data_IF_819958654732
#
_entry.id   IF_819958654732
#
_cell.length_a   1.000
_cell.length_b   1.000
_cell.length_c   1.000
_cell.angle_alpha   90.00
_cell.angle_beta   90.00
_cell.angle_gamma   90.00
#
_symmetry.space_group_name_H-M   'P 1'
#
loop_
_entity.id
_entity.type
_entity.pdbx_description
1 polymer ?
#
# COMPACT_ATOMS: atom_id res chain seq x y z
N UNK A 1 -72.53 -12.77 13.87
CA UNK A 1 -72.00 -13.78 13.79
C UNK A 1 -70.32 -12.79 13.61
N UNK A 2 -69.84 -12.63 15.03
CA UNK A 2 -68.44 -12.77 15.26
C UNK A 2 -67.74 -11.26 14.41
N UNK A 3 -67.63 -10.10 14.91
CA UNK A 3 -67.01 -8.99 14.53
C UNK A 3 -65.89 -9.17 15.62
N UNK A 4 -65.79 -10.03 16.43
CA UNK A 4 -64.80 -10.19 17.81
C UNK A 4 -63.24 -10.90 17.57
N UNK A 5 -63.35 -11.61 16.44
CA UNK A 5 -62.55 -12.51 15.93
C UNK A 5 -61.09 -11.93 15.04
N UNK A 6 -61.53 -10.22 14.30
CA UNK A 6 -60.59 -9.62 13.80
C UNK A 6 -59.35 -8.38 14.43
N UNK A 7 -59.77 -8.46 15.74
CA UNK A 7 -58.69 -7.41 16.59
C UNK A 7 -57.02 -8.20 17.01
N UNK A 8 -57.67 -9.15 17.13
CA UNK A 8 -56.22 -10.72 16.95
C UNK A 8 -55.62 -10.43 15.93
N UNK A 9 -55.83 -10.87 15.02
CA UNK A 9 -55.05 -11.34 13.94
C UNK A 9 -54.42 -9.40 13.78
N UNK A 10 -55.13 -8.41 13.73
CA UNK A 10 -54.09 -7.58 13.58
C UNK A 10 -52.75 -7.45 13.91
N UNK A 11 -52.95 -7.72 15.89
CA UNK A 11 -51.84 -7.41 16.63
C UNK A 11 -50.29 -8.76 15.96
N UNK A 12 -51.22 -9.58 15.82
CA UNK A 12 -50.37 -10.81 15.17
C UNK A 12 -49.44 -10.61 14.23
N UNK A 13 -50.14 -10.13 12.94
CA UNK A 13 -49.40 -9.11 11.93
C UNK A 13 -48.06 -7.91 12.01
N UNK A 14 -48.53 -6.99 12.89
CA UNK A 14 -48.14 -5.85 13.48
C UNK A 14 -46.71 -6.54 13.90
N UNK A 15 -47.10 -7.67 14.89
CA UNK A 15 -45.66 -8.36 15.82
C UNK A 15 -44.89 -8.80 14.56
N UNK A 16 -45.49 -9.80 13.78
CA UNK A 16 -44.58 -10.02 12.48
C UNK A 16 -43.95 -9.37 11.90
N UNK A 17 -44.65 -7.95 11.33
CA UNK A 17 -43.50 -6.94 10.36
C UNK A 17 -42.76 -6.06 11.65
N UNK A 18 -42.95 -5.88 12.67
CA UNK A 18 -42.04 -5.65 13.44
C UNK A 18 -40.50 -6.15 13.37
N UNK A 19 -40.87 -7.99 13.68
CA UNK A 19 -40.01 -8.56 14.11
C UNK A 19 -39.09 -9.07 12.44
N UNK A 20 -39.48 -8.41 11.62
CA UNK A 20 -39.09 -8.71 10.06
C UNK A 20 -38.44 -7.61 9.57
N UNK A 21 -39.21 -6.32 10.31
CA UNK A 21 -38.07 -5.15 10.32
C UNK A 21 -37.07 -4.80 10.74
N UNK A 22 -37.01 -5.57 12.23
CA UNK A 22 -35.97 -5.51 13.02
C UNK A 22 -34.94 -6.10 12.61
N UNK A 23 -35.68 -7.71 12.04
CA UNK A 23 -34.29 -8.56 11.61
C UNK A 23 -33.49 -7.96 10.36
N UNK A 24 -34.36 -7.43 9.54
CA UNK A 24 -33.35 -6.84 8.38
C UNK A 24 -32.53 -5.22 8.79
N UNK A 25 -33.10 -4.74 9.96
CA UNK A 25 -32.79 -3.37 10.74
C UNK A 25 -31.44 -4.36 10.96
N UNK A 26 -31.08 -5.04 11.61
CA UNK A 26 -30.09 -5.71 12.44
C UNK A 26 -29.10 -6.05 11.04
N UNK A 27 -29.43 -6.75 10.17
CA UNK A 27 -29.10 -7.73 8.99
C UNK A 27 -27.97 -6.03 8.56
N UNK A 28 -28.33 -5.20 8.32
CA UNK A 28 -27.82 -3.89 7.54
C UNK A 28 -26.73 -3.35 8.43
N UNK A 29 -27.47 -3.03 10.07
CA UNK A 29 -26.23 -2.25 10.28
C UNK A 29 -25.36 -3.45 10.44
N UNK A 30 -25.09 -4.99 10.41
CA UNK A 30 -24.41 -5.89 10.83
C UNK A 30 -22.97 -6.22 9.53
N UNK A 31 -24.11 -5.99 8.39
CA UNK A 31 -23.67 -6.08 6.86
C UNK A 31 -22.42 -4.39 6.66
N UNK A 32 -23.40 -3.40 7.32
CA UNK A 32 -22.75 -2.09 6.95
C UNK A 32 -21.40 -1.90 8.21
N UNK A 33 -21.37 -3.01 8.98
CA UNK A 33 -19.96 -2.70 10.39
C UNK A 33 -19.34 -3.55 9.72
N UNK A 34 -19.23 -4.73 8.79
CA UNK A 34 -18.60 -5.46 8.25
C UNK A 34 -17.85 -4.74 6.83
N UNK A 35 -18.56 -4.11 6.37
CA UNK A 35 -18.14 -2.98 5.01
C UNK A 35 -17.04 -1.87 4.99
N UNK A 36 -17.81 -0.89 6.42
CA UNK A 36 -16.89 -0.20 6.88
C UNK A 36 -15.46 -0.24 7.47
N UNK A 37 -16.02 -1.46 8.09
CA UNK A 37 -14.45 -2.07 8.58
C UNK A 37 -13.11 -2.60 7.63
N UNK A 38 -14.08 -2.78 6.31
CA UNK A 38 -13.00 -3.75 5.21
C UNK A 38 -12.54 -2.44 4.46
N UNK A 39 -13.37 -1.16 4.82
CA UNK A 39 -12.83 0.37 3.77
C UNK A 39 -11.68 0.80 4.63
N UNK A 40 -11.82 0.61 5.66
CA UNK A 40 -11.09 1.23 6.64
C UNK A 40 -9.53 0.45 6.12
N UNK A 41 -9.65 -1.20 6.31
CA UNK A 41 -8.33 -1.72 6.48
C UNK A 41 -7.95 -1.65 5.07
N UNK A 42 -9.18 -1.77 3.77
CA UNK A 42 -7.84 -2.18 2.67
C UNK A 42 -7.45 -0.32 2.43
N UNK A 43 -7.84 1.19 2.78
CA UNK A 43 -7.43 2.05 2.84
C UNK A 43 -5.91 2.29 3.51
N UNK A 44 -6.03 1.82 4.79
CA UNK A 44 -4.33 1.31 5.62
C UNK A 44 -3.56 0.61 4.30
N UNK A 45 -4.11 -0.70 4.36
CA UNK A 45 -3.41 -1.34 3.45
C UNK A 45 -2.33 -1.11 2.19
N UNK A 46 -3.75 -0.21 1.56
CA UNK A 46 -2.79 0.30 0.71
C UNK A 46 -1.45 1.44 0.25
N UNK A 47 -2.25 2.21 1.48
CA UNK A 47 -1.02 3.30 1.63
C UNK A 47 0.37 2.56 2.36
N UNK A 48 0.39 1.54 3.14
CA UNK A 48 0.80 0.46 4.00
C UNK A 48 1.80 -0.01 2.64
N UNK A 49 1.33 -0.60 1.84
CA UNK A 49 1.88 -1.30 0.75
C UNK A 49 2.80 -0.47 -0.22
N UNK A 50 2.51 1.17 -0.18
CA UNK A 50 3.20 1.85 -1.01
C UNK A 50 4.34 2.33 -0.02
N UNK A 51 4.01 2.58 1.22
CA UNK A 51 4.66 2.97 3.00
C UNK A 51 6.32 1.82 2.58
N UNK A 52 5.95 0.36 2.48
CA UNK A 52 7.09 -0.40 1.87
C UNK A 52 8.09 -0.55 1.33
N UNK A 53 7.47 -0.18 -0.12
CA UNK A 53 7.97 -0.17 -1.77
C UNK A 53 8.62 1.51 -1.51
N UNK A 54 9.03 2.16 -0.67
CA UNK A 54 9.29 3.53 -0.56
C UNK A 54 10.53 3.36 -0.24
N UNK A 55 10.47 2.39 0.81
CA UNK A 55 12.07 2.15 1.45
C UNK A 55 12.61 0.74 1.77
N UNK A 56 12.32 0.07 0.00
CA UNK A 56 12.83 -1.51 0.54
C UNK A 56 14.46 -1.15 0.13
N UNK A 57 14.95 -1.29 1.34
CA UNK A 57 16.32 -1.76 1.59
C UNK A 57 17.68 -0.61 1.09
N UNK A 58 18.32 0.27 1.39
CA UNK A 58 19.52 1.05 0.72
C UNK A 58 20.50 0.36 1.81
N UNK A 59 20.49 -0.69 3.41
CA UNK A 59 21.40 -1.22 3.75
C UNK A 59 21.53 -3.26 3.47
N UNK A 60 21.24 -3.71 2.65
CA UNK A 60 21.24 -4.93 1.91
C UNK A 60 20.89 -5.93 2.62
N UNK A 61 19.62 -5.94 3.67
CA UNK A 61 18.66 -6.55 4.39
C UNK A 61 18.00 -7.25 3.84
N UNK A 62 17.36 -6.61 2.27
CA UNK A 62 16.00 -7.13 1.53
C UNK A 62 15.11 -6.19 2.23
N UNK A 63 14.89 -5.35 3.54
CA UNK A 63 13.52 -5.32 3.37
C UNK A 63 13.53 -3.67 4.17
N UNK A 64 14.88 -3.16 4.50
CA UNK A 64 14.88 -1.86 4.74
C UNK A 64 14.29 -1.58 6.24
N UNK A 65 14.12 0.09 6.42
CA UNK A 65 13.19 0.51 7.34
C UNK A 65 11.62 0.81 6.86
N UNK A 66 11.49 0.03 5.51
CA UNK A 66 10.02 0.49 4.70
C UNK A 66 8.68 -0.64 5.86
N UNK A 67 8.94 -1.78 6.06
CA UNK A 67 8.08 -2.27 6.93
C UNK A 67 8.15 -1.77 8.17
N UNK A 68 8.27 -1.24 8.84
CA UNK A 68 8.56 -0.37 10.20
C UNK A 68 7.93 0.67 10.05
N UNK A 69 8.27 1.53 8.44
CA UNK A 69 7.41 2.77 8.69
C UNK A 69 5.67 1.91 8.03
N UNK A 70 5.72 1.06 7.34
CA UNK A 70 4.31 0.35 6.95
C UNK A 70 3.91 0.65 8.34
N UNK A 71 4.25 0.19 9.25
CA UNK A 71 3.77 -0.17 10.40
C UNK A 71 3.53 0.42 11.68
N UNK A 72 4.07 1.76 11.52
CA UNK A 72 3.97 2.74 12.41
C UNK A 72 2.56 3.56 11.66
N UNK A 73 2.97 3.91 10.42
CA UNK A 73 1.70 4.47 9.42
C UNK A 73 0.45 3.95 9.81
N UNK A 74 0.00 2.21 10.06
CA UNK A 74 -1.15 1.99 10.20
C UNK A 74 -1.72 2.36 11.76
N UNK A 75 -0.38 2.04 12.65
CA UNK A 75 -0.42 2.51 13.66
C UNK A 75 -0.99 4.12 14.08
N UNK A 76 -0.28 4.72 13.78
CA UNK A 76 -0.65 6.39 13.41
C UNK A 76 -2.38 6.53 12.41
N UNK A 77 -2.67 5.53 11.77
CA UNK A 77 -4.32 5.81 10.93
C UNK A 77 -4.92 5.78 12.48
N UNK A 78 -4.51 4.63 12.89
CA UNK A 78 -5.57 4.09 13.94
C UNK A 78 -5.44 4.71 15.34
N UNK A 79 -4.58 5.11 15.48
CA UNK A 79 -4.45 6.23 16.60
C UNK A 79 -5.12 7.65 17.15
N UNK A 80 -5.82 7.71 18.06
CA UNK A 80 -6.36 8.83 18.45
C UNK A 80 -5.61 10.37 18.71
N UNK A 81 -4.76 10.02 19.38
CA UNK A 81 -3.73 10.88 20.40
C UNK A 81 -2.70 11.27 19.70
N UNK A 82 -2.25 9.99 18.41
CA UNK A 82 -1.04 10.33 18.40
C UNK A 82 0.46 10.62 19.64
N UNK A 83 -0.25 9.98 20.70
CA UNK A 83 0.41 10.20 22.24
C UNK A 83 1.34 8.62 22.86
N UNK A 84 2.34 9.01 23.44
CA UNK A 84 2.64 7.76 24.43
C UNK A 84 2.06 7.10 25.65
N UNK A 85 1.03 7.75 25.58
CA UNK A 85 -0.15 7.87 26.32
C UNK A 85 -1.52 6.45 26.27
N UNK A 86 -1.16 5.82 27.36
CA UNK A 86 -2.26 4.62 26.95
C UNK A 86 -3.67 4.33 26.69
N UNK A 87 -4.24 5.85 27.00
CA UNK A 87 -5.52 6.56 27.14
C UNK A 87 -6.07 6.86 25.80
N UNK A 88 -6.52 6.29 25.30
CA UNK A 88 -7.57 6.72 24.09
C UNK A 88 -8.75 7.31 24.47
N UNK A 89 -9.28 8.90 24.14
CA UNK A 89 -10.26 9.57 23.87
C UNK A 89 -11.17 9.33 23.47
N UNK A 90 -10.98 8.93 21.89
CA UNK A 90 -11.92 9.03 21.16
C UNK A 90 -11.88 7.52 20.30
N UNK A 91 -11.38 6.61 20.97
CA UNK A 91 -11.25 5.40 20.70
C UNK A 91 -11.31 4.71 19.12
N UNK A 92 -10.29 5.49 18.47
CA UNK A 92 -10.69 5.80 16.99
C UNK A 92 -10.04 4.01 16.75
N UNK A 93 -10.36 3.59 15.38
CA UNK A 93 -9.79 2.50 15.26
C UNK A 93 -10.69 0.73 13.92
N UNK A 94 -9.99 0.22 13.37
CA UNK A 94 -10.78 -0.80 12.84
C UNK A 94 -12.02 -1.13 12.80
N UNK A 95 -13.31 -0.22 13.26
CA UNK A 95 -13.96 -1.32 13.92
C UNK A 95 -14.21 -1.48 15.11
N UNK A 96 -15.81 -1.90 15.57
CA UNK A 96 -15.97 -2.16 17.46
C UNK A 96 -14.98 -3.77 17.65
N UNK A 97 -14.30 -3.83 19.07
CA UNK A 97 -13.89 -5.12 19.49
C UNK A 97 -14.36 -5.57 20.99
N UNK A 98 -15.51 -6.47 20.60
CA UNK A 98 -16.22 -6.18 21.60
C UNK A 98 -16.14 -8.06 22.38
N UNK A 99 -15.18 -8.02 23.46
CA UNK A 99 -15.55 -8.91 23.80
C UNK A 99 -16.30 -9.70 24.89
N UNK A 100 -16.96 -10.49 24.95
CA UNK A 100 -17.74 -11.44 25.43
C UNK A 100 -17.07 -12.28 26.44
N UNK A 101 -17.81 -11.92 27.89
CA UNK A 101 -17.56 -12.68 29.19
C UNK A 101 -18.46 -13.56 29.98
N UNK A 102 -18.39 -14.51 30.56
CA UNK A 102 -18.71 -15.06 31.47
C UNK A 102 -20.25 -15.43 30.54
N UNK A 103 -21.16 -16.32 31.43
CA UNK A 103 -22.47 -17.31 30.96
C UNK A 103 -21.72 -18.86 30.87
N UNK A 104 -22.71 -19.36 30.35
CA UNK A 104 -23.14 -21.04 30.11
C UNK A 104 -22.66 -20.97 28.98
N UNK A 105 -21.71 -21.60 28.57
CA UNK A 105 -20.85 -22.23 27.21
C UNK A 105 -22.06 -23.28 26.91
N UNK A 106 -22.19 -23.12 25.35
CA UNK A 106 -23.16 -24.11 24.61
C UNK A 106 -22.52 -24.71 23.94
N UNK A 107 -20.98 -24.01 23.14
CA UNK A 107 -20.30 -24.79 22.05
C UNK A 107 -19.39 -23.57 21.82
N UNK A 108 -18.19 -23.92 21.50
CA UNK A 108 -17.12 -23.16 21.38
C UNK A 108 -16.89 -21.99 22.48
N UNK A 109 -16.58 -20.81 21.62
CA UNK A 109 -16.79 -19.56 22.23
C UNK A 109 -18.42 -18.65 22.85
N UNK A 110 -19.42 -19.58 22.57
CA UNK A 110 -20.61 -19.34 22.80
C UNK A 110 -20.95 -19.28 24.05
N UNK A 111 -21.29 -18.23 24.54
CA UNK A 111 -21.52 -18.54 26.28
C UNK A 111 -23.33 -17.69 26.14
N UNK A 112 -23.96 -18.97 26.40
CA UNK A 112 -25.67 -18.67 27.13
C UNK A 112 -25.49 -17.29 27.88
N UNK A 113 -26.41 -16.58 28.27
CA UNK A 113 -26.05 -15.21 29.18
C UNK A 113 -24.57 -14.65 29.12
N UNK A 114 -23.91 -14.66 28.31
CA UNK A 114 -22.75 -13.98 28.11
C UNK A 114 -22.89 -12.59 28.39
N UNK A 115 -21.86 -11.79 29.00
CA UNK A 115 -22.14 -10.54 29.04
C UNK A 115 -21.13 -9.86 28.13
N UNK A 116 -21.38 -8.61 27.72
CA UNK A 116 -20.92 -7.96 26.85
C UNK A 116 -19.88 -6.69 28.00
N UNK A 117 -18.52 -6.99 27.86
CA UNK A 117 -17.66 -6.12 28.36
C UNK A 117 -17.66 -4.84 27.63
N UNK A 118 -18.03 -3.57 27.81
CA UNK A 118 -17.40 -2.42 27.63
C UNK A 118 -16.59 -2.16 28.74
N UNK A 119 -15.55 -1.77 28.16
CA UNK A 119 -14.20 -1.41 28.59
C UNK A 119 -14.59 -0.16 29.22
N UNK A 120 -14.63 0.45 30.74
CA UNK A 120 -15.01 1.30 31.54
C UNK A 120 -13.46 1.35 31.58
N UNK A 121 -12.71 2.87 31.92
CA UNK A 121 -11.59 3.14 31.02
C UNK A 121 -10.53 2.90 32.67
N UNK A 122 -10.82 2.18 33.23
CA UNK A 122 -10.17 0.95 34.44
C UNK A 122 -9.31 -0.20 34.18
N UNK A 123 -7.97 0.00 33.46
CA UNK A 123 -6.83 -1.03 33.21
C UNK A 123 -7.24 -1.99 33.74
N UNK A 124 -6.85 -2.82 33.55
CA UNK A 124 -6.45 -4.34 34.63
C UNK A 124 -6.45 -5.87 33.46
N UNK A 125 -7.37 -5.58 32.85
CA UNK A 125 -7.69 -7.43 32.26
C UNK A 125 -7.96 -7.71 30.68
N UNK A 126 -7.16 -6.81 30.15
CA UNK A 126 -7.28 -7.06 28.51
C UNK A 126 -6.28 -7.83 28.08
N UNK A 127 -6.81 -9.33 27.33
CA UNK A 127 -5.77 -10.23 26.71
C UNK A 127 -5.18 -9.71 26.15
N UNK A 128 -4.09 -10.10 25.75
CA UNK A 128 -3.03 -9.45 24.88
C UNK A 128 -3.34 -9.59 23.75
N UNK A 129 -3.29 -8.30 22.56
CA UNK A 129 -3.53 -8.29 21.21
C UNK A 129 -5.24 -8.08 20.89
N UNK A 130 -5.81 -7.33 21.86
CA UNK A 130 -7.26 -7.13 21.97
C UNK A 130 -7.02 -5.66 22.60
N UNK A 131 -8.11 -4.57 22.41
CA UNK A 131 -7.60 -3.40 22.65
C UNK A 131 -8.00 -3.23 23.95
N UNK A 132 -8.31 -2.28 25.12
CA UNK A 132 -8.88 -1.59 26.32
C UNK A 132 -9.70 -1.05 26.01
N UNK A 133 -10.01 -0.66 24.74
CA UNK A 133 -10.82 0.46 24.15
C UNK A 133 -12.15 0.12 23.42
N UNK A 134 -12.42 -1.23 23.12
CA UNK A 134 -13.77 -1.68 22.65
C UNK A 134 -13.42 -1.53 20.93
N UNK A 135 -12.43 -1.05 20.89
CA UNK A 135 -11.75 -0.93 19.12
C UNK A 135 -10.99 -1.61 18.45
N UNK A 136 -10.83 -2.36 17.76
CA UNK A 136 -9.52 -2.56 17.20
C UNK A 136 -8.73 -1.88 16.17
N UNK A 137 -7.64 -2.20 17.29
CA UNK A 137 -6.89 -1.21 16.80
C UNK A 137 -5.23 -2.07 16.17
N UNK A 138 -5.30 -2.36 14.70
CA UNK A 138 -4.33 -3.57 14.00
C UNK A 138 -2.92 -3.02 14.21
N UNK A 139 -1.95 -4.05 14.26
CA UNK A 139 -0.34 -3.64 14.71
C UNK A 139 0.18 -4.46 13.50
N UNK A 140 0.94 -4.43 12.30
CA UNK A 140 1.26 -5.09 11.72
C UNK A 140 2.45 -5.71 12.12
N UNK A 141 2.65 -7.14 11.74
CA UNK A 141 4.02 -7.90 11.74
C UNK A 141 4.56 -7.50 10.99
N UNK A 142 6.12 -7.53 11.22
CA UNK A 142 6.95 -7.37 10.33
C UNK A 142 7.31 -8.50 9.53
N UNK A 143 7.10 -9.83 9.83
CA UNK A 143 7.90 -11.08 9.15
C UNK A 143 9.05 -10.87 8.68
N UNK A 144 9.97 -10.88 9.30
CA UNK A 144 11.38 -10.76 8.92
C UNK A 144 11.75 -12.03 7.85
N UNK A 145 11.44 -12.95 8.49
CA UNK A 145 11.70 -14.60 7.71
C UNK A 145 10.86 -14.43 6.35
N UNK A 146 10.10 -13.53 5.99
CA UNK A 146 9.06 -13.67 4.91
C UNK A 146 8.25 -14.46 4.40
N UNK A 147 7.80 -15.44 5.64
CA UNK A 147 6.90 -15.96 5.51
C UNK A 147 5.26 -15.79 4.72
N UNK A 148 5.42 -16.75 3.56
CA UNK A 148 3.72 -16.57 2.64
C UNK A 148 2.84 -16.01 3.66
N UNK A 149 2.72 -16.45 4.43
CA UNK A 149 1.34 -16.07 5.57
C UNK A 149 1.23 -14.76 6.46
N UNK A 150 2.41 -14.39 6.36
CA UNK A 150 2.46 -12.67 6.89
C UNK A 150 1.94 -11.77 7.05
N UNK A 151 2.21 -10.77 7.64
CA UNK A 151 1.14 -9.33 7.10
C UNK A 151 2.18 -8.52 6.38
N UNK A 152 3.45 -8.61 6.01
CA UNK A 152 3.86 -7.80 4.87
C UNK A 152 5.07 -8.77 4.10
N UNK A 153 5.19 -8.95 2.89
CA UNK A 153 5.42 -9.88 1.94
C UNK A 153 6.39 -9.41 0.98
N UNK A 154 7.35 -8.87 1.22
CA UNK A 154 8.15 -8.79 -0.43
C UNK A 154 8.11 -9.97 -1.22
N UNK A 155 8.14 -9.86 -2.93
CA UNK A 155 7.55 -10.60 -3.73
C UNK A 155 7.81 -10.10 -5.20
N UNK A 156 7.37 -10.58 -6.06
CA UNK A 156 6.96 -10.51 -7.31
C UNK A 156 5.42 -10.68 -7.77
N UNK A 157 4.90 -9.60 -8.49
CA UNK A 157 3.77 -9.72 -8.65
C UNK A 157 4.07 -10.02 -10.36
N UNK A 158 3.39 -10.97 -10.69
CA UNK A 158 2.90 -11.89 -11.66
C UNK A 158 2.13 -11.32 -12.25
N UNK A 159 2.39 -10.67 -13.25
CA UNK A 159 1.21 -9.56 -14.31
C UNK A 159 0.65 -10.68 -15.17
N UNK A 160 0.45 -12.29 -15.20
CA UNK A 160 0.25 -12.64 -16.04
C UNK A 160 -1.10 -13.07 -16.21
N UNK A 161 -1.27 -12.62 -17.58
CA UNK A 161 -2.91 -12.45 -18.55
C UNK A 161 -3.54 -14.04 -18.42
N UNK A 162 -2.28 -14.70 -17.84
CA UNK A 162 -3.52 -16.16 -18.25
C UNK A 162 -3.68 -16.61 -16.61
N UNK A 163 -3.74 -15.93 -15.82
CA UNK A 163 -4.12 -16.50 -14.40
C UNK A 163 -5.52 -16.49 -14.61
N UNK A 164 -6.13 -17.85 -13.47
CA UNK A 164 -7.07 -18.36 -13.76
C UNK A 164 -8.39 -17.15 -13.08
N UNK A 165 -7.76 -16.26 -12.35
CA UNK A 165 -8.47 -15.43 -11.87
C UNK A 165 -7.76 -14.18 -11.66
N UNK A 166 -8.40 -12.50 -12.28
CA UNK A 166 -7.66 -11.76 -11.59
C UNK A 166 -8.19 -11.01 -10.56
N UNK A 167 -8.85 -11.48 -9.53
CA UNK A 167 -9.53 -11.12 -7.98
C UNK A 167 -8.76 -10.83 -7.03
N UNK A 168 -7.67 -10.96 -7.07
CA UNK A 168 -6.65 -11.23 -5.69
C UNK A 168 -7.46 -11.32 -5.12
N UNK A 169 -7.77 -12.81 -4.78
CA UNK A 169 -8.36 -13.35 -4.05
C UNK A 169 -7.22 -14.34 -3.07
N UNK A 170 -7.03 -14.29 -2.14
CA UNK A 170 -6.69 -15.71 -1.21
C UNK A 170 -6.99 -16.42 -1.29
N UNK A 171 -6.51 -17.80 -1.67
CA UNK A 171 -6.83 -19.16 -1.32
C UNK A 171 -6.15 -20.21 -0.75
N UNK A 172 -6.52 -20.85 -0.27
CA UNK A 172 -5.87 -22.56 -0.41
C UNK A 172 -5.45 -22.67 -2.07
N UNK A 173 -3.76 -22.81 -1.79
CA UNK A 173 -2.85 -23.87 -2.64
C UNK A 173 -3.09 -24.84 -2.95
N UNK A 174 -4.00 -25.41 -2.20
CA UNK A 174 -4.02 -27.37 -1.56
C UNK A 174 -2.42 -27.96 -0.64
N UNK A 175 -2.18 -26.85 -0.50
CA UNK A 175 -0.91 -27.42 0.33
C UNK A 175 -1.24 -26.96 1.58
N UNK A 176 -2.22 -26.41 2.25
CA UNK A 176 -2.75 -25.97 3.34
C UNK A 176 -2.63 -24.46 3.56
N UNK A 177 -2.17 -23.84 2.85
CA UNK A 177 -1.62 -22.09 2.88
C UNK A 177 -2.63 -21.05 2.14
N UNK A 178 -3.84 -21.18 3.12
CA UNK A 178 -4.91 -20.50 3.22
C UNK A 178 -4.62 -19.30 2.42
N UNK A 179 -3.65 -18.43 2.47
CA UNK A 179 -2.87 -17.45 2.00
C UNK A 179 -1.76 -17.12 0.76
N UNK A 180 -2.21 -18.16 -0.06
CA UNK A 180 -1.60 -18.33 -1.29
C UNK A 180 -2.64 -17.30 -2.44
N UNK A 181 -1.75 -16.50 -3.75
CA UNK A 181 -1.77 -15.60 -4.31
C UNK A 181 -1.27 -16.72 -5.71
N UNK A 182 -2.16 -16.90 -6.55
CA UNK A 182 -1.94 -16.92 -7.81
C UNK A 182 -0.93 -15.61 -8.77
N UNK A 183 -1.34 -14.79 -7.95
CA UNK A 183 -0.53 -12.77 -8.64
C UNK A 183 0.88 -12.61 -8.25
N UNK A 184 1.01 -13.81 -6.88
CA UNK A 184 2.44 -12.87 -6.35
C UNK A 184 2.81 -14.03 -5.82
N UNK A 185 4.37 -14.05 -6.02
CA UNK A 185 4.94 -14.83 -5.29
C UNK A 185 6.21 -14.17 -4.58
N UNK A 186 6.17 -14.96 -3.45
CA UNK A 186 7.07 -14.03 -2.18
C UNK A 186 8.46 -14.36 -2.42
N UNK A 187 9.31 -13.43 -2.64
CA UNK A 187 10.91 -12.93 -2.86
C UNK A 187 11.27 -12.10 -2.35
N UNK A 188 12.15 -12.36 -1.27
CA UNK A 188 13.03 -11.20 -0.72
C UNK A 188 14.16 -9.92 -1.45
N UNK A 189 13.65 -10.77 -2.57
CA UNK A 189 14.50 -9.77 -4.06
C UNK A 189 13.18 -9.25 -4.89
N UNK A 190 12.38 -9.15 -4.95
CA UNK A 190 11.04 -8.96 -5.48
C UNK A 190 11.21 -7.32 -5.28
N UNK A 191 10.83 -7.00 -6.64
CA UNK A 191 9.79 -5.50 -6.73
C UNK A 191 8.73 -4.92 -6.55
N UNK A 192 8.03 -6.07 -5.82
CA UNK A 192 6.51 -5.67 -5.20
C UNK A 192 6.61 -6.41 -3.46
N UNK A 193 5.55 -5.55 -3.01
CA UNK A 193 5.10 -6.30 -1.53
C UNK A 193 3.88 -6.14 -1.53
N UNK A 194 3.34 -7.47 -0.91
CA UNK A 194 1.76 -7.80 -0.31
C UNK A 194 1.93 -7.38 1.24
N UNK A 195 0.86 -6.25 1.33
CA UNK A 195 0.62 -6.04 2.31
C UNK A 195 -1.09 -6.33 2.60
N UNK A 196 -1.01 -7.01 4.62
CA UNK A 196 -2.52 -7.95 4.64
C UNK A 196 -3.10 -7.36 6.63
N UNK A 197 -4.08 -6.79 6.19
CA UNK A 197 -4.54 -6.88 7.71
C UNK A 197 -6.14 -7.73 7.65
N UNK A 198 -6.15 -8.19 9.30
CA UNK A 198 -7.20 -9.40 8.73
C UNK A 198 -8.21 -9.03 10.08
N UNK A 199 -9.32 -9.84 10.59
CA UNK A 199 -10.15 -9.60 11.23
C UNK A 199 -10.69 -10.73 11.26
N UNK A 200 -10.25 -12.34 11.45
CA UNK A 200 -10.36 -13.34 11.32
C UNK A 200 -10.42 -14.60 12.78
N UNK A 201 -9.69 -13.80 13.77
CA UNK A 201 -9.38 -14.46 15.12
C UNK A 201 -8.87 -15.79 14.71
N UNK A 202 -7.55 -15.68 14.42
CA UNK A 202 -6.54 -16.50 14.32
C UNK A 202 -5.35 -16.14 15.70
N UNK A 203 -5.66 -17.25 16.11
CA UNK A 203 -4.64 -16.77 17.20
C UNK A 203 -3.27 -17.48 17.14
N UNK A 204 -3.15 -18.38 16.52
CA UNK A 204 -0.96 -18.59 15.62
C UNK A 204 -0.97 -19.08 14.38
N UNK A 205 0.32 -18.48 14.15
CA UNK A 205 0.74 -18.57 13.25
C UNK A 205 2.15 -19.22 12.91
N UNK A 206 2.85 -20.15 12.10
CA UNK A 206 3.84 -21.05 12.11
C UNK A 206 5.15 -20.07 12.82
N UNK A 207 5.20 -18.56 12.15
CA UNK A 207 6.10 -17.81 12.98
C UNK A 207 5.48 -16.88 13.66
N UNK A 208 5.10 -16.89 14.49
CA UNK A 208 4.75 -15.36 15.36
C UNK A 208 4.93 -14.20 15.47
N UNK A 209 6.02 -13.54 14.57
CA UNK A 209 6.74 -12.61 14.31
C UNK A 209 6.01 -12.19 12.42
N UNK A 210 5.23 -13.45 11.64
CA UNK A 210 5.08 -13.19 10.66
C UNK A 210 3.56 -12.55 10.29
N UNK A 211 2.68 -12.97 11.30
CA UNK A 211 1.55 -11.69 10.79
C UNK A 211 0.55 -11.54 12.00
N UNK A 212 -0.57 -11.42 11.55
CA UNK A 212 -1.30 -10.26 12.87
C UNK A 212 -2.91 -10.85 12.70
N UNK A 213 -3.86 -10.90 13.39
CA UNK A 213 -4.98 -11.10 13.71
C UNK A 213 -5.92 -10.46 14.46
N UNK A 214 -6.64 -9.91 13.92
CA UNK A 214 -7.89 -9.17 14.94
C UNK A 214 -9.02 -10.27 15.42
N UNK A 215 -9.70 -9.91 16.44
CA UNK A 215 -10.93 -10.32 16.21
C UNK A 215 -11.77 -10.29 15.11
N UNK A 216 -12.69 -11.59 14.95
CA UNK A 216 -13.62 -10.92 13.48
C UNK A 216 -14.90 -9.81 14.05
N UNK A 217 -15.37 -9.05 12.77
CA UNK A 217 -16.28 -8.63 13.54
C UNK A 217 -17.29 -9.13 14.13
N UNK A 218 -17.94 -8.16 14.98
CA UNK A 218 -18.88 -8.84 16.07
C UNK A 218 -20.49 -8.54 15.37
N UNK A 219 -21.30 -9.22 15.20
CA UNK A 219 -22.52 -9.05 15.13
C UNK A 219 -23.00 -8.59 16.83
N UNK A 220 -23.50 -7.18 16.33
CA UNK A 220 -24.63 -6.40 17.50
C UNK A 220 -25.67 -7.19 17.42
N UNK A 221 -26.40 -7.49 16.72
CA UNK A 221 -27.70 -7.67 16.94
C UNK A 221 -27.79 -9.02 16.26
N UNK A 222 -27.37 -9.41 15.38
CA UNK A 222 -27.47 -10.88 15.25
C UNK A 222 -27.62 -12.14 15.86
N UNK A 223 -26.91 -11.85 17.24
CA UNK A 223 -26.66 -12.77 18.16
C UNK A 223 -28.08 -13.44 19.16
N UNK A 224 -28.96 -12.57 19.12
CA UNK A 224 -30.50 -12.42 19.44
C UNK A 224 -31.47 -13.11 19.37
N UNK A 225 -31.07 -13.66 17.75
CA UNK A 225 -32.22 -14.71 17.08
C UNK A 225 -32.16 -16.00 17.37
N UNK A 226 -31.97 -16.61 18.40
CA UNK A 226 -32.09 -17.90 18.93
C UNK A 226 -33.18 -18.82 18.33
N UNK A 227 -33.22 -19.56 17.08
CA UNK A 227 -33.78 -20.45 16.77
C UNK A 227 -33.21 -21.56 16.23
N UNK A 228 -32.39 -23.02 16.75
CA UNK A 228 -32.05 -23.97 16.38
C UNK A 228 -31.46 -24.38 15.45
N UNK A 229 -30.40 -23.58 14.98
CA UNK A 229 -29.34 -23.99 14.26
C UNK A 229 -28.49 -25.21 14.82
N UNK A 230 -27.67 -25.86 13.26
CA UNK A 230 -26.39 -27.01 13.46
C UNK A 230 -25.38 -26.43 14.33
N UNK A 231 -24.66 -27.16 14.47
CA UNK A 231 -23.21 -26.71 15.05
C UNK A 231 -22.58 -25.71 14.25
N UNK A 232 -22.52 -26.15 13.06
CA UNK A 232 -21.74 -24.84 12.20
C UNK A 232 -22.50 -23.44 12.11
N UNK A 233 -23.83 -23.34 12.09
CA UNK A 233 -24.40 -22.05 12.06
C UNK A 233 -24.29 -21.45 13.66
N UNK A 234 -24.01 -22.10 14.84
CA UNK A 234 -23.60 -21.70 16.02
C UNK A 234 -21.95 -20.99 16.24
N UNK A 235 -21.07 -21.79 15.39
CA UNK A 235 -19.80 -21.33 15.59
C UNK A 235 -19.78 -20.33 14.65
N UNK A 236 -20.34 -19.91 13.56
CA UNK A 236 -20.49 -18.68 12.40
C UNK A 236 -21.03 -17.30 13.06
N UNK A 237 -21.66 -17.89 14.35
CA UNK A 237 -22.34 -16.55 14.68
C UNK A 237 -21.14 -16.21 15.89
N UNK A 238 -21.03 -17.20 17.20
CA UNK A 238 -20.06 -16.96 17.40
C UNK A 238 -18.77 -16.13 17.12
N UNK A 239 -18.31 -16.65 15.95
CA UNK A 239 -17.27 -16.17 15.13
C UNK A 239 -17.16 -14.61 14.97
N UNK A 240 -18.55 -14.09 14.19
CA UNK A 240 -18.75 -12.91 13.93
C UNK A 240 -18.32 -12.77 12.30
N UNK A 241 -18.18 -11.74 11.72
CA UNK A 241 -18.00 -11.85 10.26
C UNK A 241 -16.26 -11.46 10.30
N UNK A 242 -15.29 -12.47 8.78
CA UNK A 242 -14.20 -12.36 9.01
C UNK A 242 -14.08 -11.09 7.85
N UNK A 243 -13.24 -10.63 7.86
CA UNK A 243 -12.69 -9.74 7.20
C UNK A 243 -11.34 -9.43 6.95
N UNK A 244 -10.79 -9.15 5.61
CA UNK A 244 -9.63 -9.31 5.19
C UNK A 244 -9.64 -8.11 4.56
N UNK A 245 -8.11 -7.64 4.32
CA UNK A 245 -7.80 -6.47 3.12
C UNK A 245 -6.33 -6.54 2.92
N UNK A 246 -6.11 -6.80 1.72
CA UNK A 246 -4.86 -6.82 1.12
C UNK A 246 -4.86 -5.87 0.18
N UNK A 247 -3.29 -5.38 -0.13
CA UNK A 247 -3.11 -4.73 -1.83
C UNK A 247 -1.56 -5.03 -1.56
N UNK A 248 -1.76 -5.42 -3.39
CA UNK A 248 -0.34 -5.37 -3.49
C UNK A 248 0.50 -4.06 -4.02
N UNK A 249 1.65 -3.54 -3.97
CA UNK A 249 2.60 -2.44 -4.79
C UNK A 249 3.22 -2.78 -5.59
N UNK A 250 3.63 -2.35 -6.58
CA UNK A 250 4.81 -2.93 -8.04
C UNK A 250 5.54 -1.74 -7.72
N UNK A 251 6.47 -2.01 -8.19
CA UNK A 251 7.48 -1.30 -8.35
C UNK A 251 7.75 -0.69 -10.38
N UNK A 252 6.84 0.02 -10.20
CA UNK A 252 6.42 0.75 -11.82
C UNK A 252 7.20 1.77 -12.40
N UNK A 253 7.92 1.80 -13.63
CA UNK A 253 8.67 2.77 -14.02
C UNK A 253 8.30 4.45 -13.71
N UNK A 254 9.20 5.21 -12.76
CA UNK A 254 8.63 6.24 -12.76
C UNK A 254 8.27 7.49 -13.91
N UNK A 255 6.97 8.04 -14.24
CA UNK A 255 6.42 8.66 -15.52
C UNK A 255 6.58 10.30 -14.66
N UNK A 256 6.62 10.53 -13.41
CA UNK A 256 6.64 12.08 -13.09
C UNK A 256 7.74 12.45 -12.21
N UNK A 257 8.68 13.25 -12.10
CA UNK A 257 9.90 13.56 -10.98
C UNK A 257 9.28 15.23 -10.48
N UNK A 258 9.57 15.26 -9.60
CA UNK A 258 9.42 17.04 -8.84
C UNK A 258 10.68 17.39 -8.41
N UNK A 259 10.33 18.63 -8.23
CA UNK A 259 11.45 19.43 -8.10
C UNK A 259 12.12 19.16 -6.44
N UNK A 260 13.33 19.28 -6.12
CA UNK A 260 14.27 19.10 -5.18
C UNK A 260 13.90 20.16 -4.17
N UNK A 261 13.74 19.50 -3.45
CA UNK A 261 13.62 20.71 -1.84
C UNK A 261 14.90 20.49 -0.70
N UNK A 262 15.54 20.76 -0.72
CA UNK A 262 16.87 20.61 0.09
C UNK A 262 16.57 21.08 1.54
N UNK A 263 15.43 22.50 2.00
CA UNK A 263 14.98 23.32 2.99
C UNK A 263 14.31 21.65 4.11
N UNK A 264 13.29 20.87 3.27
CA UNK A 264 12.20 20.06 3.17
C UNK A 264 12.95 19.05 3.48
N UNK A 265 14.36 18.45 3.12
CA UNK A 265 15.09 17.15 2.84
C UNK A 265 14.53 15.94 1.64
N UNK A 266 13.80 17.07 0.52
CA UNK A 266 12.78 16.23 -0.31
C UNK A 266 14.03 15.88 -1.57
N UNK A 267 13.78 14.64 -1.43
CA UNK A 267 14.99 14.23 -2.85
C UNK A 267 13.98 14.99 -4.11
N UNK A 268 14.84 14.97 -5.16
CA UNK A 268 14.39 15.76 -6.26
C UNK A 268 15.08 15.56 -7.34
N UNK A 269 14.84 16.21 -8.05
CA UNK A 269 15.40 16.41 -9.54
C UNK A 269 16.38 17.66 -9.73
N UNK A 270 17.29 16.90 -10.23
CA UNK A 270 18.33 17.74 -10.33
C UNK A 270 18.67 18.24 -11.58
N UNK A 271 19.09 19.83 -11.85
CA UNK A 271 19.13 20.57 -13.40
C UNK A 271 19.54 20.31 -13.88
N UNK A 272 20.09 18.69 -14.03
CA UNK A 272 21.21 18.00 -14.93
C UNK A 272 19.44 16.77 -16.09
N UNK A 273 20.36 16.81 -17.42
CA UNK A 273 19.50 16.16 -18.57
C UNK A 273 21.02 15.07 -19.06
N UNK A 274 20.89 14.00 -19.28
CA UNK A 274 21.79 13.12 -19.98
C UNK A 274 21.12 12.24 -21.29
N UNK A 275 21.78 11.71 -21.77
CA UNK A 275 21.05 11.42 -23.57
C UNK A 275 21.01 9.77 -22.51
N UNK A 276 20.13 8.99 -22.61
CA UNK A 276 19.79 8.10 -22.58
C UNK A 276 20.89 6.77 -22.97
N UNK A 277 21.63 6.90 -24.17
CA UNK A 277 22.31 5.80 -25.05
C UNK A 277 23.92 5.78 -24.35
N UNK A 278 24.39 7.43 -23.58
CA UNK A 278 24.99 7.75 -22.60
C UNK A 278 24.84 7.06 -21.31
N UNK A 279 23.98 7.22 -20.48
CA UNK A 279 23.40 6.44 -19.69
C UNK A 279 23.57 4.92 -19.88
N UNK A 280 23.46 4.69 -20.94
CA UNK A 280 23.40 2.96 -20.71
C UNK A 280 25.08 2.68 -20.96
N UNK A 281 25.65 3.21 -21.98
CA UNK A 281 26.92 3.04 -22.06
C UNK A 281 28.25 2.89 -21.37
N UNK A 282 28.40 3.73 -20.37
CA UNK A 282 29.01 4.27 -19.23
C UNK A 282 29.53 3.43 -19.02
N UNK A 283 30.75 3.16 -18.54
CA UNK A 283 31.64 1.93 -17.86
C UNK A 283 31.64 2.42 -16.45
N UNK A 284 30.92 2.46 -15.31
CA UNK A 284 31.33 2.28 -13.89
C UNK A 284 30.35 3.45 -13.76
N UNK A 285 30.52 4.34 -12.32
CA UNK A 285 29.58 4.66 -11.53
C UNK A 285 29.84 6.68 -11.93
N UNK A 286 31.20 6.72 -12.28
CA UNK A 286 31.51 8.06 -12.61
C UNK A 286 31.14 8.65 -14.01
N UNK A 287 30.35 9.33 -14.63
CA UNK A 287 29.91 10.41 -15.60
C UNK A 287 30.75 11.91 -15.44
N UNK A 288 31.36 12.23 -16.45
CA UNK A 288 32.39 13.51 -16.45
C UNK A 288 31.69 15.07 -17.95
N UNK A 289 31.17 15.41 -17.33
CA UNK A 289 31.00 16.98 -18.01
C UNK A 289 32.51 17.60 -18.44
N UNK A 290 33.17 17.26 -19.31
CA UNK A 290 34.53 17.47 -19.15
C UNK A 290 35.45 17.76 -20.46
N UNK A 291 34.87 16.58 -21.46
CA UNK A 291 35.68 16.66 -23.04
C UNK A 291 34.46 17.71 -23.57
N UNK A 292 34.95 17.89 -24.47
CA UNK A 292 34.24 18.54 -25.68
C UNK A 292 33.72 17.56 -26.42
N UNK A 293 33.59 16.37 -26.07
CA UNK A 293 32.66 15.32 -26.96
C UNK A 293 31.25 15.00 -25.75
N UNK A 294 31.09 15.43 -24.62
CA UNK A 294 30.29 15.33 -24.14
C UNK A 294 29.30 16.66 -24.16
N UNK A 295 29.51 17.16 -24.09
CA UNK A 295 28.83 18.72 -24.07
C UNK A 295 27.26 18.65 -24.56
N UNK A 296 26.95 17.90 -25.82
CA UNK A 296 25.80 17.46 -26.43
C UNK A 296 25.13 16.82 -25.60
N UNK A 297 25.76 15.84 -25.03
CA UNK A 297 25.23 14.12 -24.31
C UNK A 297 24.96 15.05 -22.57
N UNK A 298 25.38 15.69 -21.74
CA UNK A 298 25.15 16.26 -20.47
C UNK A 298 25.29 17.84 -20.64
N UNK A 299 23.38 18.21 -20.65
CA UNK A 299 23.23 19.41 -20.22
C UNK A 299 22.62 19.91 -18.94
N UNK A 300 22.70 20.92 -18.45
CA UNK A 300 22.71 21.37 -17.57
C UNK A 300 21.58 22.65 -17.93
N UNK A 301 20.33 22.77 -17.16
CA UNK A 301 19.33 23.80 -17.17
C UNK A 301 19.09 24.74 -16.22
N UNK A 302 18.37 25.64 -16.44
CA UNK A 302 18.65 27.10 -15.31
C UNK A 302 17.39 26.40 -13.84
N UNK A 303 16.44 26.41 -14.13
CA UNK A 303 15.01 25.91 -12.59
C UNK A 303 14.67 24.55 -13.13
N UNK A 304 14.85 23.12 -12.47
CA UNK A 304 13.95 22.42 -12.38
C UNK A 304 12.55 22.88 -12.46
N UNK A 305 11.41 22.25 -13.16
CA UNK A 305 10.30 22.19 -13.36
C UNK A 305 10.11 20.47 -12.55
N UNK A 306 8.76 20.14 -12.00
CA UNK A 306 8.47 18.91 -12.30
C UNK A 306 8.00 18.34 -13.52
N UNK A 307 8.91 17.91 -13.85
CA UNK A 307 8.83 16.83 -15.62
C UNK A 307 8.24 15.18 -15.41
N UNK A 308 7.54 15.61 -16.87
CA UNK A 308 7.49 14.04 -16.96
C UNK A 308 7.79 13.78 -18.12
N UNK A 309 7.83 12.13 -18.14
CA UNK A 309 8.17 11.76 -19.85
C UNK A 309 7.41 11.83 -20.85
N UNK A 310 8.04 12.05 -21.88
CA UNK A 310 7.70 12.49 -23.05
C UNK A 310 7.60 13.94 -23.47
N UNK A 311 8.05 15.26 -22.18
CA UNK A 311 8.25 16.23 -22.81
C UNK A 311 9.66 16.74 -23.93
N UNK A 312 9.37 17.51 -23.96
CA UNK A 312 10.53 18.08 -24.73
C UNK A 312 12.43 18.36 -23.79
N UNK A 313 13.12 17.60 -24.13
CA UNK A 313 14.61 18.74 -23.60
C UNK A 313 14.59 19.74 -23.05
N UNK A 314 14.97 20.09 -22.06
CA UNK A 314 15.41 21.08 -21.86
C UNK A 314 16.14 22.01 -22.23
N UNK A 315 16.39 23.35 -22.70
CA UNK A 315 17.24 24.18 -23.65
C UNK A 315 18.68 24.38 -22.47
N UNK A 316 19.91 23.55 -22.78
CA UNK A 316 21.15 23.18 -22.21
C UNK A 316 21.66 25.51 -21.97
N UNK A 317 22.03 25.10 -20.51
CA UNK A 317 22.51 26.75 -19.85
C UNK A 317 23.71 26.39 -19.65
N UNK A 318 24.65 27.03 -20.48
CA UNK A 318 26.15 26.71 -20.18
C UNK A 318 26.69 27.98 -18.91
N UNK A 319 25.44 28.79 -18.57
CA UNK A 319 25.99 29.42 -17.52
C UNK A 319 25.33 29.03 -16.18
N UNK A 320 24.24 27.95 -16.05
CA UNK A 320 23.57 27.10 -15.03
C UNK A 320 24.66 26.81 -14.06
N UNK A 321 24.36 27.39 -12.84
CA UNK A 321 25.08 26.52 -11.58
C UNK A 321 24.07 24.88 -11.42
N UNK A 322 24.57 24.19 -10.65
CA UNK A 322 24.21 22.93 -10.20
C UNK A 322 23.37 23.23 -8.53
N UNK A 323 22.21 22.61 -8.97
CA UNK A 323 20.94 22.71 -8.08
C UNK A 323 21.87 21.76 -6.94
N UNK A 324 21.26 21.92 -5.54
CA UNK A 324 21.44 20.83 -4.50
C UNK A 324 23.33 20.62 -3.94
N UNK A 325 23.18 20.36 -2.86
CA UNK A 325 24.82 19.83 -2.34
C UNK A 325 25.17 18.52 -3.00
N UNK A 326 26.22 18.37 -3.21
CA UNK A 326 26.80 17.56 -4.13
C UNK A 326 26.64 16.00 -3.45
N UNK A 327 26.02 15.65 -2.26
CA UNK A 327 26.47 14.69 -0.92
C UNK A 327 25.23 13.97 -0.82
N UNK A 328 24.21 14.48 -1.17
CA UNK A 328 22.40 14.44 -1.14
C UNK A 328 21.89 13.71 -2.33
N UNK A 329 21.74 12.48 -2.97
CA UNK A 329 21.47 12.17 -4.23
C UNK A 329 20.49 12.63 -4.70
N UNK A 330 19.85 12.36 -5.72
CA UNK A 330 18.74 12.90 -6.11
C UNK A 330 18.79 12.30 -7.78
N UNK A 331 17.61 13.04 -8.45
CA UNK A 331 17.40 12.25 -9.76
C UNK A 331 17.51 13.51 -11.07
N UNK A 332 17.91 12.60 -12.23
CA UNK A 332 18.78 13.26 -13.08
C UNK A 332 17.58 12.99 -14.36
N UNK A 333 17.06 13.60 -15.64
CA UNK A 333 16.68 13.74 -17.03
C UNK A 333 17.11 12.70 -17.45
N UNK A 334 16.43 11.43 -18.30
CA UNK A 334 17.04 11.20 -19.06
C UNK A 334 16.02 11.37 -20.66
N UNK A 335 17.20 12.01 -21.49
CA UNK A 335 16.54 12.05 -23.06
C UNK A 335 17.11 11.17 -24.09
N UNK A 336 15.87 11.07 -24.87
CA UNK A 336 16.23 10.34 -26.31
C UNK A 336 15.61 10.50 -27.41
N UNK A 337 16.35 10.33 -28.68
CA UNK A 337 15.46 10.64 -29.76
C UNK A 337 14.35 9.48 -29.86
N UNK A 338 13.28 10.24 -30.10
CA UNK A 338 12.35 9.57 -30.51
C UNK A 338 11.23 10.27 -32.02
N UNK A 339 11.60 9.49 -32.80
CA UNK A 339 10.99 10.21 -34.43
C UNK A 339 11.39 11.51 -34.83
N UNK A 340 12.72 11.54 -34.77
CA UNK A 340 13.68 13.04 -34.63
C UNK A 340 12.76 14.14 -33.84
N UNK A 341 12.27 13.90 -32.70
CA UNK A 341 12.35 14.58 -31.47
C UNK A 341 13.02 14.74 -30.25
N UNK A 342 13.61 14.93 -29.34
CA UNK A 342 14.72 14.63 -28.37
C UNK A 342 13.12 15.09 -27.18
N UNK A 343 12.82 13.58 -26.07
CA UNK A 343 12.36 14.09 -24.82
C UNK A 343 12.66 12.93 -24.27
N UNK A 344 12.03 13.46 -22.95
CA UNK A 344 12.42 12.71 -22.14
C UNK A 344 11.89 11.39 -21.73
N UNK A 345 12.55 10.37 -21.78
CA UNK A 345 12.13 8.96 -21.88
C UNK A 345 11.99 8.13 -20.57
N UNK A 346 13.07 8.91 -19.49
CA UNK A 346 13.03 8.36 -17.99
C UNK A 346 13.93 9.21 -16.61
N UNK A 347 13.94 8.77 -16.18
CA UNK A 347 15.07 9.24 -14.70
C UNK A 347 15.55 8.53 -13.98
N UNK A 348 17.14 9.01 -14.11
CA UNK A 348 17.99 7.56 -13.43
C UNK A 348 18.27 9.06 -11.73
N UNK A 349 18.79 7.77 -11.17
CA UNK A 349 19.50 8.37 -9.12
C UNK A 349 20.38 8.78 -9.39
N UNK A 350 21.10 9.50 -8.71
CA UNK A 350 22.31 9.56 -9.05
C UNK A 350 22.79 9.94 -7.27
N UNK A 351 23.76 9.41 -6.49
CA UNK A 351 24.02 9.08 -5.20
C UNK A 351 25.14 10.40 -4.98
N UNK A 352 25.83 10.90 -5.55
CA UNK A 352 26.14 12.11 -5.45
C UNK A 352 26.72 13.29 -6.63
N UNK A 353 26.34 14.10 -6.68
CA UNK A 353 27.22 14.95 -7.97
C UNK A 353 28.00 15.92 -7.67
N UNK A 354 29.29 16.03 -8.36
CA UNK A 354 30.33 16.99 -7.88
C UNK A 354 30.76 17.85 -9.02
N UNK A 355 31.47 19.16 -8.74
CA UNK A 355 31.89 20.08 -9.98
C UNK A 355 33.23 20.31 -9.34
N UNK A 356 33.62 20.08 -10.14
CA UNK A 356 35.60 20.24 -10.47
C UNK A 356 36.33 20.94 -11.32
N UNK A 357 36.15 22.33 -11.18
CA UNK A 357 36.11 23.25 -12.17
C UNK A 357 35.36 23.27 -13.12
N UNK A 358 35.85 22.74 -14.73
CA UNK A 358 34.56 23.07 -15.51
C UNK A 358 34.29 21.53 -15.65
N UNK A 359 34.73 20.36 -14.77
CA UNK A 359 33.84 19.25 -14.84
C UNK A 359 32.51 18.93 -13.71
N UNK A 360 31.59 18.40 -14.27
CA UNK A 360 30.41 17.81 -13.29
C UNK A 360 30.74 16.52 -13.32
N UNK A 361 30.96 15.62 -12.14
CA UNK A 361 31.54 14.49 -12.10
C UNK A 361 29.60 13.90 -10.95
N UNK A 362 29.31 12.74 -11.58
CA UNK A 362 27.92 11.79 -11.33
C UNK A 362 28.29 10.73 -10.94
N UNK A 363 28.04 9.84 -9.36
CA UNK A 363 27.75 8.69 -8.95
C UNK A 363 26.89 8.05 -9.06
N UNK A 364 26.34 7.31 -10.06
CA UNK A 364 25.25 6.66 -10.37
C UNK A 364 25.26 5.42 -9.32
N UNK A 365 23.67 5.11 -9.13
CA UNK A 365 23.63 4.02 -8.55
C UNK A 365 22.61 3.41 -9.55
N UNK A 366 23.42 1.36 -9.18
CA UNK A 366 23.24 0.60 -10.08
C UNK A 366 22.78 -0.53 -9.54
N UNK A 367 22.01 -1.71 -9.22
CA UNK A 367 20.59 -1.09 -10.46
C UNK A 367 19.95 0.09 -9.68
N UNK A 368 18.99 0.78 -10.23
CA UNK A 368 18.17 2.06 -9.56
C UNK A 368 17.33 1.65 -8.57
N UNK A 369 17.58 2.19 -7.73
CA UNK A 369 16.88 2.43 -6.48
C UNK A 369 15.21 2.77 -6.95
N UNK A 370 14.41 2.47 -5.97
CA UNK A 370 12.83 2.79 -5.88
C UNK A 370 12.99 3.53 -5.53
N UNK A 371 11.92 4.85 -6.07
CA UNK A 371 12.25 6.26 -6.03
C UNK A 371 11.81 6.16 -4.02
N UNK A 372 12.60 6.89 -3.32
CA UNK A 372 12.05 7.27 -1.97
C UNK A 372 11.21 8.18 -1.94
N UNK A 373 11.06 9.32 -2.63
CA UNK A 373 9.90 10.73 -2.44
C UNK A 373 9.80 11.25 -3.91
N UNK A 374 9.17 12.24 -4.29
CA UNK A 374 8.99 12.71 -5.75
C UNK A 374 8.86 12.30 -6.71
N UNK A 375 8.50 11.09 -6.54
CA UNK A 375 8.75 10.24 -7.99
C UNK A 375 7.28 9.69 -7.55
N UNK A 376 6.56 9.83 -9.76
CA UNK A 376 5.23 8.91 -9.17
C UNK A 376 5.44 8.21 -10.45
N UNK A 377 4.40 6.80 -10.82
CA UNK A 377 4.41 5.91 -11.78
C UNK A 377 2.78 6.72 -12.48
N UNK A 378 2.43 7.92 -12.13
CA UNK A 378 1.21 8.67 -13.12
C UNK A 378 2.11 9.60 -13.30
N UNK A 379 1.56 9.96 -14.70
CA UNK A 379 1.70 11.24 -15.86
C UNK A 379 0.82 12.12 -15.05
N UNK A 380 2.07 13.43 -14.51
CA UNK A 380 0.92 14.63 -13.94
C UNK A 380 0.79 15.05 -15.26
N UNK A 381 -0.27 14.79 -16.09
CA UNK A 381 -0.59 16.04 -17.07
C UNK A 381 -1.18 17.30 -16.54
N UNK A 382 -0.33 17.84 -17.65
CA UNK A 382 -0.49 19.17 -17.67
C UNK A 382 -1.33 20.03 -18.79
N UNK A 383 -2.31 20.82 -18.87
CA UNK A 383 -2.76 21.58 -19.91
C UNK A 383 -2.37 22.02 -21.17
N UNK A 384 -1.59 22.05 -21.32
CA UNK A 384 -0.59 22.94 -22.60
C UNK A 384 -1.11 22.04 -23.76
N UNK A 385 -1.64 22.62 -24.76
CA UNK A 385 -1.72 21.77 -25.78
C UNK A 385 -0.28 21.30 -27.06
N UNK A 386 0.83 22.11 -25.83
CA UNK A 386 2.26 22.30 -26.51
C UNK A 386 2.77 20.72 -26.08
N UNK A 387 2.29 20.01 -25.40
CA UNK A 387 3.10 18.84 -24.55
C UNK A 387 2.46 17.77 -24.61
N UNK A 388 1.20 17.62 -25.62
CA UNK A 388 0.14 16.36 -25.79
C UNK A 388 1.13 15.86 -26.33
N UNK A 389 1.65 14.79 -26.06
CA UNK A 389 2.28 13.92 -26.77
C UNK A 389 1.09 12.82 -27.90
N UNK A 390 1.47 13.12 -29.84
CA UNK A 390 0.81 12.02 -30.12
C UNK A 390 1.06 10.57 -29.34
N UNK A 391 -0.21 9.71 -29.84
CA UNK A 391 -0.64 8.69 -29.36
C UNK A 391 0.57 7.45 -29.79
N UNK A 392 1.08 7.95 -31.12
CA UNK A 392 2.54 6.83 -31.60
C UNK A 392 3.73 6.94 -31.00
N UNK A 393 4.20 9.08 -30.49
CA UNK A 393 5.01 9.39 -29.29
C UNK A 393 4.64 8.59 -28.36
N UNK A 394 4.04 9.12 -27.39
CA UNK A 394 3.39 8.06 -26.03
C UNK A 394 3.65 6.92 -25.69
N UNK A 395 3.49 5.57 -27.37
CA UNK A 395 4.09 4.41 -27.27
C UNK A 395 5.24 4.10 -27.26
N UNK A 396 5.93 4.60 -27.85
CA UNK A 396 7.10 4.60 -27.93
C UNK A 396 8.28 5.49 -26.45
N UNK A 397 7.70 6.19 -25.91
CA UNK A 397 8.64 6.86 -25.15
C UNK A 397 7.90 5.84 -23.78
N UNK A 398 6.93 5.54 -23.53
CA UNK A 398 6.40 4.45 -22.25
C UNK A 398 7.18 2.92 -22.66
N UNK A 399 7.76 2.66 -24.01
CA UNK A 399 8.06 1.54 -24.33
C UNK A 399 9.29 1.62 -23.61
N UNK A 400 10.57 2.93 -24.41
CA UNK A 400 11.38 2.87 -24.37
C UNK A 400 11.81 3.42 -22.52
N UNK A 401 10.98 4.16 -21.87
CA UNK A 401 10.95 3.60 -20.19
C UNK A 401 10.81 2.49 -19.29
N UNK A 402 9.79 1.70 -19.85
CA UNK A 402 10.06 0.31 -19.54
C UNK A 402 11.03 -0.34 -19.68
N UNK A 403 11.58 -0.80 -21.04
CA UNK A 403 12.89 -1.21 -21.21
C UNK A 403 14.18 -0.21 -20.39
N UNK A 404 14.13 0.84 -20.55
CA UNK A 404 15.40 1.01 -19.37
C UNK A 404 15.25 1.02 -17.67
N UNK A 405 13.95 0.75 -17.50
CA UNK A 405 13.50 0.54 -15.95
C UNK A 405 13.81 -1.21 -15.93
N UNK A 406 13.32 -2.06 -17.04
CA UNK A 406 13.93 -3.42 -16.94
C UNK A 406 15.29 -3.72 -16.64
N UNK A 407 16.24 -3.01 -17.53
CA UNK A 407 17.52 -3.29 -17.34
C UNK A 407 18.25 -2.68 -16.53
N UNK A 408 17.43 -2.29 -15.76
CA UNK A 408 17.96 -1.77 -14.27
C UNK A 408 18.56 0.34 -14.36
N UNK A 409 18.29 0.84 -15.22
CA UNK A 409 18.57 1.71 -15.74
C UNK A 409 17.92 2.88 -15.65
N UNK A 410 16.50 2.87 -15.66
CA UNK A 410 15.47 4.17 -15.46
C UNK A 410 15.05 3.76 -13.91
N UNK A 411 14.66 4.91 -13.04
CA UNK A 411 14.29 4.77 -11.93
C UNK A 411 12.37 4.57 -11.85
N UNK A 412 12.24 4.10 -11.12
CA UNK A 412 10.55 2.94 -10.51
C UNK A 412 10.30 4.00 -9.35
N UNK A 413 8.94 4.07 -9.50
CA UNK A 413 7.96 4.61 -8.21
C UNK A 413 7.30 3.58 -7.76
N UNK A 414 6.92 3.27 -6.68
CA UNK A 414 5.69 2.63 -6.23
C UNK A 414 4.13 2.83 -6.31
N UNK A 415 3.59 2.02 -7.28
CA UNK A 415 2.44 1.82 -7.51
C UNK A 415 1.44 0.59 -6.86
N UNK A 416 -0.04 0.81 -6.79
CA UNK A 416 -0.89 0.48 -6.18
C UNK A 416 -1.05 -0.55 -7.61
N UNK A 417 -1.15 -2.47 -7.54
CA UNK A 417 -1.57 -2.91 -8.40
C UNK A 417 -3.17 -2.95 -8.50
N UNK A 418 -3.75 -2.19 -9.17
CA UNK A 418 -5.49 -2.43 -9.78
C UNK A 418 -5.60 -3.44 -10.38
N UNK A 419 -6.82 -4.04 -9.75
CA UNK A 419 -7.54 -5.16 -10.68
C UNK A 419 -8.03 -4.32 -12.06
N UNK A 420 -7.73 -4.75 -13.24
CA UNK A 420 -8.27 -4.36 -14.28
C UNK A 420 -9.66 -4.77 -14.68
N UNK A 421 -10.75 -3.70 -13.92
CA UNK A 421 -12.18 -4.34 -14.21
C UNK A 421 -12.60 -4.09 -15.93
#
# INVERSE_FOLDING_TARGET
>A
MNKRNRRGNTLIYFVFFFLIVFGLGTLVIDIGLAQLTRRQLQTAVNTAAKEVLYDVDSNGDGMGDGRENARRFVRAVFDDDFGSTTIDTLNLGAGPDVPYYDGYQISGDFHASAKYYLPDDSYDLVPAGRSAVGVYKPDLALNPNNDPTGDIVPGTFNEIESAPSKDHEEGDDGTGNNYARDDFTPNLSGNSVLVRMRRIGEESFDDPDAGTSGPPVPFIFGRGLLSAGSSDFWSRIERGTYVRATAIANATPARTVGVRDDALGVTGLFNVQIDATLWQTTPGNNLQRGDSNYSSQVQVFNEPTSTSIGRSQYADDANASLIGDGNNGGYVVLTDDVLGERLVVGFGFVSSIQVTGSQVSFQRAFPQPIAKQNASATLAFRDSAADQLTSTNASLVFQRNFDLANQGFALRAPALVRSTE
#
